data_IF_764244304021
#
_entry.id   IF_764244304021
#
_cell.length_a   1.000
_cell.length_b   1.000
_cell.length_c   1.000
_cell.angle_alpha   90.00
_cell.angle_beta   90.00
_cell.angle_gamma   90.00
#
_symmetry.space_group_name_H-M   'P 1'
#
loop_
_entity.id
_entity.type
_entity.pdbx_description
1 polymer ?
#
# COMPACT_ATOMS: atom_id res chain seq x y z
N UNK A 1 34.15 -80.75 61.63
CA UNK A 1 33.92 -79.34 62.82
C UNK A 1 34.99 -78.25 61.80
N UNK A 2 34.00 -77.21 61.53
CA UNK A 2 33.64 -76.58 59.98
C UNK A 2 34.70 -75.64 59.70
N UNK A 3 34.73 -74.43 58.49
CA UNK A 3 33.34 -74.01 57.90
C UNK A 3 34.28 -73.42 56.36
N UNK A 4 33.75 -73.09 55.57
CA UNK A 4 32.44 -72.11 55.17
C UNK A 4 32.81 -71.77 53.48
N UNK A 5 31.90 -71.36 52.77
CA UNK A 5 31.89 -71.03 51.42
C UNK A 5 31.81 -69.30 51.82
N UNK A 6 32.65 -68.74 50.79
CA UNK A 6 31.98 -67.03 50.69
C UNK A 6 32.37 -67.61 49.32
N UNK A 7 31.19 -66.68 48.37
CA UNK A 7 31.29 -66.37 47.01
C UNK A 7 31.65 -64.69 47.15
N UNK A 8 32.56 -64.11 46.74
CA UNK A 8 32.62 -62.85 46.65
C UNK A 8 32.18 -62.26 45.41
N UNK A 9 31.62 -61.44 45.16
CA UNK A 9 30.97 -60.87 44.76
C UNK A 9 32.06 -59.59 44.37
N UNK A 10 32.28 -59.94 42.65
CA UNK A 10 33.33 -58.52 42.24
C UNK A 10 32.49 -58.00 41.67
N UNK A 11 32.32 -56.91 42.88
CA UNK A 11 31.45 -55.45 42.57
C UNK A 11 32.87 -54.59 41.17
N UNK A 12 31.97 -54.50 40.07
CA UNK A 12 32.82 -53.73 39.14
C UNK A 12 32.55 -52.41 39.29
N UNK A 13 34.17 -52.03 40.17
CA UNK A 13 34.57 -50.83 40.65
C UNK A 13 34.69 -49.67 39.31
N UNK A 14 33.88 -48.90 38.92
CA UNK A 14 34.22 -47.72 37.80
C UNK A 14 35.66 -47.47 38.34
N UNK A 15 36.54 -47.47 37.21
CA UNK A 15 38.05 -47.44 37.37
C UNK A 15 37.94 -45.27 36.95
N UNK A 16 39.11 -45.37 37.91
CA UNK A 16 39.14 -43.37 38.69
C UNK A 16 39.00 -42.78 37.23
N UNK A 17 39.36 -43.55 35.76
CA UNK A 17 39.65 -42.64 34.62
C UNK A 17 38.59 -42.56 33.81
N UNK A 18 37.23 -43.63 34.28
CA UNK A 18 36.17 -43.43 33.43
C UNK A 18 35.15 -42.75 34.16
N UNK A 19 35.58 -42.11 35.87
CA UNK A 19 34.71 -41.30 36.50
C UNK A 19 35.34 -39.44 35.86
N UNK A 20 36.68 -39.37 35.54
CA UNK A 20 37.20 -38.45 35.31
C UNK A 20 36.86 -38.21 33.70
N UNK A 21 36.82 -38.81 32.85
CA UNK A 21 36.18 -38.67 31.72
C UNK A 21 34.61 -38.24 31.77
N UNK A 22 34.05 -39.19 32.53
CA UNK A 22 32.54 -38.51 32.87
C UNK A 22 32.31 -37.01 33.17
N UNK A 23 33.10 -36.70 34.00
CA UNK A 23 33.12 -35.28 34.54
C UNK A 23 33.07 -34.57 33.65
N UNK A 24 34.11 -34.53 32.70
CA UNK A 24 34.76 -33.93 31.44
C UNK A 24 34.02 -33.76 30.47
N UNK A 25 33.03 -34.66 30.59
CA UNK A 25 32.44 -35.03 29.20
C UNK A 25 30.78 -34.17 29.51
N UNK A 26 30.34 -34.49 31.04
CA UNK A 26 29.06 -33.49 31.66
C UNK A 26 29.23 -32.24 31.41
N UNK A 27 30.79 -31.52 31.81
CA UNK A 27 30.95 -29.89 31.86
C UNK A 27 30.70 -30.15 30.44
N UNK A 28 31.41 -30.15 29.89
CA UNK A 28 31.33 -29.81 28.32
C UNK A 28 29.69 -29.76 27.82
N UNK A 29 29.01 -30.17 28.08
CA UNK A 29 27.65 -30.62 28.10
C UNK A 29 26.93 -29.14 28.48
N UNK A 30 27.05 -29.24 29.66
CA UNK A 30 26.60 -27.92 30.85
C UNK A 30 27.43 -26.86 29.66
N UNK A 31 28.36 -26.80 29.71
CA UNK A 31 28.52 -25.11 29.05
C UNK A 31 28.03 -24.52 27.64
N UNK A 32 28.22 -26.06 26.84
CA UNK A 32 27.10 -25.82 25.71
C UNK A 32 25.92 -25.49 25.69
N UNK A 33 25.16 -26.42 26.75
CA UNK A 33 23.56 -25.73 27.22
C UNK A 33 23.66 -24.48 27.62
N UNK A 34 24.49 -24.11 28.38
CA UNK A 34 24.18 -22.59 28.79
C UNK A 34 24.42 -21.60 27.83
N UNK A 35 25.84 -21.93 26.54
CA UNK A 35 25.69 -20.79 25.53
C UNK A 35 24.78 -21.07 24.47
N UNK A 36 24.30 -21.94 24.52
CA UNK A 36 23.29 -22.29 23.77
C UNK A 36 21.88 -20.94 24.22
N UNK A 37 21.51 -21.49 25.30
CA UNK A 37 20.63 -21.07 26.25
C UNK A 37 20.82 -19.46 26.10
N UNK A 38 22.08 -18.75 26.21
CA UNK A 38 22.31 -17.26 25.90
C UNK A 38 22.05 -16.80 24.47
N UNK A 39 22.79 -17.39 23.82
CA UNK A 39 22.38 -17.09 22.36
C UNK A 39 20.83 -17.53 21.71
N UNK A 40 20.22 -18.27 22.40
CA UNK A 40 18.84 -18.33 21.28
C UNK A 40 17.94 -17.38 22.47
N UNK A 41 17.70 -16.81 23.38
CA UNK A 41 17.83 -15.88 24.53
C UNK A 41 17.56 -14.71 23.34
N UNK A 42 19.17 -13.85 23.20
CA UNK A 42 19.32 -12.97 22.84
C UNK A 42 18.96 -12.53 21.16
N UNK A 43 18.87 -14.12 20.32
CA UNK A 43 18.45 -13.98 18.72
C UNK A 43 17.14 -14.11 19.06
N UNK A 44 15.92 -14.38 20.12
CA UNK A 44 14.59 -14.63 19.59
C UNK A 44 14.46 -12.90 20.16
N UNK A 45 14.99 -12.48 20.94
CA UNK A 45 15.00 -10.79 21.26
C UNK A 45 14.50 -10.00 19.60
N UNK A 46 16.05 -10.03 19.12
CA UNK A 46 16.84 -9.71 17.91
C UNK A 46 16.08 -9.94 16.78
N UNK A 47 15.89 -11.05 16.59
CA UNK A 47 14.73 -11.43 15.58
C UNK A 47 13.12 -10.66 15.70
N UNK A 48 12.68 -10.88 17.01
CA UNK A 48 11.49 -10.41 16.85
C UNK A 48 11.80 -8.19 16.60
N UNK A 49 12.72 -8.19 17.07
CA UNK A 49 12.88 -6.49 16.66
C UNK A 49 13.10 -5.93 15.52
N UNK A 50 13.91 -6.89 14.49
CA UNK A 50 14.25 -7.06 12.96
C UNK A 50 12.79 -7.07 12.36
N UNK A 51 12.39 -8.31 12.46
CA UNK A 51 10.78 -8.72 11.86
C UNK A 51 9.91 -7.62 11.97
N UNK A 52 9.75 -7.02 13.81
CA UNK A 52 8.87 -6.03 13.60
C UNK A 52 9.09 -4.24 12.71
N UNK A 53 10.62 -4.12 12.66
CA UNK A 53 11.42 -3.15 11.94
C UNK A 53 10.97 -3.16 10.35
N UNK A 54 11.25 -4.71 9.30
CA UNK A 54 11.05 -4.79 8.39
C UNK A 54 9.72 -4.70 7.99
N UNK A 55 8.65 -5.07 8.93
CA UNK A 55 7.26 -4.99 8.50
C UNK A 55 6.57 -3.55 8.56
N UNK A 56 7.51 -2.36 9.87
CA UNK A 56 6.92 -1.45 9.81
C UNK A 56 7.95 -0.71 8.47
N UNK A 57 8.75 -0.82 8.17
CA UNK A 57 9.37 -0.33 6.66
C UNK A 57 8.56 -0.83 5.82
N UNK A 58 8.25 -1.45 5.41
CA UNK A 58 7.26 -2.61 4.27
C UNK A 58 5.61 -1.26 4.43
N UNK A 59 5.33 -1.36 5.42
CA UNK A 59 4.02 -0.80 6.02
C UNK A 59 3.82 1.38 5.49
N UNK A 60 5.44 1.23 5.79
CA UNK A 60 5.55 2.49 5.96
C UNK A 60 5.62 3.33 4.63
N UNK A 61 6.08 1.99 3.29
CA UNK A 61 6.81 2.06 2.08
C UNK A 61 5.30 2.37 1.36
N UNK A 62 4.31 1.20 1.44
CA UNK A 62 3.06 1.05 0.80
C UNK A 62 2.28 2.45 1.39
N UNK A 63 2.45 2.84 2.91
CA UNK A 63 1.60 3.83 2.82
C UNK A 63 1.74 5.18 2.39
N UNK A 64 3.19 5.27 2.06
CA UNK A 64 3.76 6.37 1.60
C UNK A 64 3.29 6.56 0.03
N UNK A 65 3.65 5.23 -0.70
CA UNK A 65 3.18 5.08 -2.03
C UNK A 65 1.59 5.21 -1.98
N UNK A 66 0.93 5.51 -1.38
CA UNK A 66 -0.92 5.07 -1.46
C UNK A 66 -0.74 6.76 -1.08
N UNK A 67 -0.11 7.54 0.12
CA UNK A 67 -0.47 8.96 0.08
C UNK A 67 -0.11 9.57 -1.13
N UNK A 68 0.80 8.84 -1.73
CA UNK A 68 1.74 9.71 -3.09
C UNK A 68 0.74 9.62 -4.39
N UNK A 69 0.19 8.61 -4.31
CA UNK A 69 -0.95 8.21 -5.35
C UNK A 69 -1.92 9.49 -5.22
N UNK A 70 -2.73 9.52 -4.05
CA UNK A 70 -3.73 10.56 -3.84
C UNK A 70 -2.99 11.86 -3.76
N UNK A 71 -2.02 12.16 -3.18
CA UNK A 71 -1.57 13.91 -3.56
C UNK A 71 -1.30 14.24 -4.60
N UNK A 72 -1.12 13.60 -5.83
CA UNK A 72 -1.30 13.56 -7.26
C UNK A 72 -2.40 14.01 -7.80
N UNK A 73 -2.86 12.68 -7.58
CA UNK A 73 -4.59 12.99 -7.91
C UNK A 73 -5.39 14.25 -7.62
N UNK A 74 -5.25 14.31 -6.29
CA UNK A 74 -5.89 15.68 -5.82
C UNK A 74 -5.03 17.61 -6.09
N UNK A 75 -3.54 17.14 -6.38
CA UNK A 75 -3.22 18.05 -7.34
C UNK A 75 -3.54 18.12 -8.64
N UNK A 76 -3.67 17.50 -9.42
CA UNK A 76 -4.18 17.45 -10.29
C UNK A 76 -5.27 17.93 -10.85
N UNK A 77 -6.81 17.65 -9.97
CA UNK A 77 -7.45 17.99 -9.63
C UNK A 77 -7.76 19.30 -9.34
N UNK A 78 -6.91 20.05 -8.35
CA UNK A 78 -6.75 21.56 -7.47
C UNK A 78 -6.34 22.79 -8.95
N UNK A 79 -5.09 21.99 -9.66
CA UNK A 79 -4.39 22.55 -10.72
C UNK A 79 -5.79 22.65 -11.99
N UNK A 80 -6.37 21.29 -12.29
CA UNK A 80 -7.79 21.47 -13.31
C UNK A 80 -8.96 22.81 -12.71
N UNK A 81 -9.30 22.57 -11.95
CA UNK A 81 -10.32 23.45 -11.07
C UNK A 81 -9.75 25.14 -11.10
N UNK A 82 -8.56 25.22 -10.74
CA UNK A 82 -7.76 26.69 -11.44
C UNK A 82 -7.93 27.19 -12.34
N UNK A 83 -7.64 26.12 -13.37
CA UNK A 83 -7.54 26.41 -14.65
C UNK A 83 -9.55 26.54 -15.55
N UNK A 84 -10.21 25.68 -14.74
CA UNK A 84 -11.93 25.95 -15.29
C UNK A 84 -12.40 27.06 -14.74
N UNK A 85 -11.85 27.78 -13.74
CA UNK A 85 -12.45 28.31 -12.91
C UNK A 85 -11.46 30.25 -13.35
N UNK A 86 -10.45 29.77 -14.31
CA UNK A 86 -10.33 31.03 -15.23
C UNK A 86 -11.03 30.97 -16.29
N UNK A 87 -11.55 29.88 -17.35
CA UNK A 87 -12.80 29.62 -18.45
C UNK A 87 -13.71 30.39 -17.44
N UNK A 88 -14.11 30.18 -16.54
CA UNK A 88 -15.21 30.79 -16.19
C UNK A 88 -15.50 32.12 -15.69
N UNK A 89 -14.57 32.65 -15.91
CA UNK A 89 -14.37 34.50 -15.79
C UNK A 89 -14.78 35.00 -16.94
N UNK A 90 -14.66 34.13 -18.44
CA UNK A 90 -15.06 34.69 -19.16
C UNK A 90 -16.74 34.82 -19.40
N UNK A 91 -18.18 35.80 -20.19
CA UNK A 91 -19.38 35.78 -20.15
C UNK A 91 -19.48 34.45 -20.71
N UNK A 92 -21.16 33.29 -20.24
CA UNK A 92 -21.53 32.59 -20.62
C UNK A 92 -20.72 32.38 -22.51
N UNK A 93 -21.55 33.38 -23.15
CA UNK A 93 -21.77 33.33 -24.54
C UNK A 93 -19.92 33.29 -25.24
N UNK A 94 -18.89 33.75 -24.74
CA UNK A 94 -17.51 34.12 -24.65
C UNK A 94 -16.47 32.79 -24.59
N UNK A 95 -17.39 31.09 -23.69
CA UNK A 95 -16.50 30.17 -23.25
C UNK A 95 -17.13 29.06 -24.20
N UNK A 96 -15.56 28.56 -24.22
CA UNK A 96 -15.15 27.12 -25.25
C UNK A 96 -15.32 26.20 -24.38
N UNK A 97 -16.23 24.94 -25.02
CA UNK A 97 -16.45 23.50 -24.07
C UNK A 97 -15.12 22.66 -24.55
N UNK A 98 -14.43 22.79 -25.75
CA UNK A 98 -13.05 22.84 -26.28
C UNK A 98 -11.91 23.13 -24.88
N UNK A 99 -12.29 24.74 -24.84
CA UNK A 99 -10.69 24.77 -23.82
C UNK A 99 -10.96 24.02 -22.92
N UNK A 100 -12.48 23.77 -22.25
CA UNK A 100 -12.84 22.62 -20.85
C UNK A 100 -11.86 21.26 -21.44
N UNK A 101 -12.31 21.10 -22.76
CA UNK A 101 -11.61 19.47 -22.92
C UNK A 101 -10.01 19.24 -23.12
N UNK A 102 -9.43 20.56 -23.81
CA UNK A 102 -8.11 20.65 -23.65
C UNK A 102 -7.21 20.84 -22.21
N UNK A 103 -7.67 21.92 -21.43
CA UNK A 103 -7.54 21.82 -19.72
C UNK A 103 -7.86 20.52 -19.73
N UNK A 104 -8.36 19.73 -19.58
CA UNK A 104 -8.61 17.79 -18.95
C UNK A 104 -7.34 17.20 -19.62
N UNK A 105 -7.56 17.49 -20.94
CA UNK A 105 -5.91 16.34 -21.81
C UNK A 105 -5.06 16.67 -21.08
N UNK A 106 -4.37 17.85 -20.48
CA UNK A 106 -3.27 18.20 -20.13
C UNK A 106 -3.19 18.25 -18.90
N UNK A 107 -3.98 17.93 -18.12
CA UNK A 107 -4.08 17.62 -16.57
C UNK A 107 -3.86 16.35 -16.82
N UNK A 108 -4.35 15.44 -17.68
CA UNK A 108 -4.41 13.76 -17.76
C UNK A 108 -2.92 13.62 -18.25
N UNK A 109 -1.95 13.99 -19.13
CA UNK A 109 -1.12 14.39 -19.48
C UNK A 109 -0.03 14.56 -18.61
N UNK A 110 -0.17 15.70 -17.64
CA UNK A 110 0.58 15.99 -16.81
C UNK A 110 0.67 15.67 -15.27
N UNK A 111 -0.02 14.76 -14.92
CA UNK A 111 -0.08 13.61 -14.35
C UNK A 111 -0.12 12.18 -14.23
N UNK A 112 0.61 11.36 -14.65
CA UNK A 112 0.84 9.83 -15.06
C UNK A 112 0.05 9.08 -13.70
N UNK A 113 -0.66 8.02 -14.27
CA UNK A 113 -1.35 7.08 -12.90
C UNK A 113 -2.28 7.45 -12.71
N UNK A 114 -2.86 8.65 -13.27
CA UNK A 114 -4.37 8.60 -13.00
C UNK A 114 -5.37 7.96 -13.84
N UNK A 115 -6.64 7.58 -13.27
CA UNK A 115 -7.45 7.02 -14.63
C UNK A 115 -7.68 8.26 -15.40
N UNK A 116 -8.00 9.34 -15.22
CA UNK A 116 -8.68 10.48 -15.71
C UNK A 116 -9.15 11.60 -15.20
N UNK A 117 -9.31 12.31 -15.92
CA UNK A 117 -10.14 13.44 -15.00
C UNK A 117 -11.44 14.44 -15.78
N UNK A 118 -12.58 14.47 -15.40
CA UNK A 118 -13.44 14.97 -15.51
C UNK A 118 -14.42 15.77 -15.13
N UNK A 119 -15.39 16.95 -15.64
CA UNK A 119 -16.22 17.88 -14.65
C UNK A 119 -17.78 17.66 -15.36
N UNK A 120 -18.63 17.95 -14.57
CA UNK A 120 -19.41 17.94 -15.02
C UNK A 120 -20.40 19.67 -14.19
N UNK A 121 -21.35 20.01 -15.17
CA UNK A 121 -21.51 21.17 -14.93
C UNK A 121 -23.24 20.93 -14.96
N UNK A 122 -23.95 21.55 -14.24
CA UNK A 122 -25.21 21.63 -14.02
C UNK A 122 -25.59 22.36 -15.24
N UNK A 123 -27.32 21.82 -15.55
CA UNK A 123 -27.93 22.38 -17.04
C UNK A 123 -27.66 24.03 -17.17
N UNK A 124 -27.48 23.64 -18.52
CA UNK A 124 -27.17 25.16 -18.86
C UNK A 124 -26.27 26.24 -18.20
N UNK A 125 -25.54 25.74 -17.30
CA UNK A 125 -24.74 26.63 -16.58
C UNK A 125 -23.13 27.25 -17.31
N UNK A 126 -22.88 26.19 -18.28
CA UNK A 126 -21.42 26.41 -18.73
C UNK A 126 -21.49 27.83 -19.75
N UNK A 127 -22.70 27.47 -21.21
CA UNK A 127 -22.55 28.45 -22.21
C UNK A 127 -23.95 28.89 -22.79
N UNK A 128 -25.05 27.74 -21.73
CA UNK A 128 -26.17 28.16 -22.23
C UNK A 128 -26.85 27.29 -23.78
N UNK A 129 -25.77 26.57 -24.16
CA UNK A 129 -26.49 26.12 -25.35
C UNK A 129 -26.21 24.02 -25.34
N UNK A 130 -26.57 23.43 -24.34
CA UNK A 130 -26.84 22.23 -24.04
C UNK A 130 -27.55 21.84 -24.84
N UNK A 131 -28.85 22.29 -25.62
CA UNK A 131 -29.76 21.78 -26.31
C UNK A 131 -28.96 21.62 -27.62
N UNK A 132 -28.30 22.15 -27.92
CA UNK A 132 -27.09 22.46 -29.33
C UNK A 132 -26.53 21.29 -28.94
N UNK A 133 -25.72 20.80 -28.23
CA UNK A 133 -24.80 19.71 -27.93
C UNK A 133 -25.43 18.51 -27.53
N UNK A 134 -26.65 18.14 -27.70
CA UNK A 134 -26.92 16.95 -27.41
C UNK A 134 -26.54 15.65 -28.10
N UNK A 135 -25.91 14.39 -27.64
CA UNK A 135 -25.11 13.15 -28.00
C UNK A 135 -24.31 13.70 -28.90
N UNK A 136 -22.71 14.68 -28.35
CA UNK A 136 -21.58 15.01 -28.93
C UNK A 136 -20.71 13.67 -27.92
N UNK A 137 -19.48 14.28 -28.13
CA UNK A 137 -18.13 13.80 -27.70
C UNK A 137 -18.13 13.74 -26.11
N UNK A 138 -18.18 14.82 -25.80
CA UNK A 138 -18.35 15.04 -23.85
C UNK A 138 -19.80 15.22 -23.26
N UNK A 139 -20.87 15.32 -24.47
CA UNK A 139 -22.48 15.22 -23.78
C UNK A 139 -23.35 13.98 -24.09
N UNK A 140 -23.87 13.94 -23.16
CA UNK A 140 -25.13 12.79 -23.28
C UNK A 140 -26.30 13.41 -24.23
N UNK A 141 -27.37 12.64 -23.70
CA UNK A 141 -28.97 12.99 -24.14
C UNK A 141 -29.32 14.44 -23.90
N UNK A 142 -28.83 15.12 -22.24
CA UNK A 142 -29.05 16.16 -21.79
C UNK A 142 -28.03 17.37 -22.49
N UNK A 143 -26.76 17.36 -23.16
CA UNK A 143 -26.44 17.84 -24.35
C UNK A 143 -25.47 18.73 -23.12
N UNK A 144 -25.37 18.84 -21.83
CA UNK A 144 -24.36 19.23 -20.62
C UNK A 144 -23.23 18.61 -21.17
N UNK A 145 -21.74 19.70 -20.67
CA UNK A 145 -20.78 19.75 -20.54
C UNK A 145 -20.45 18.89 -19.68
N UNK A 146 -20.06 17.57 -19.82
CA UNK A 146 -20.13 16.51 -18.92
C UNK A 146 -18.57 15.41 -19.53
N UNK A 147 -17.68 16.24 -19.82
CA UNK A 147 -16.26 15.50 -20.38
C UNK A 147 -15.75 14.60 -19.30
N UNK A 148 -15.75 13.08 -19.26
CA UNK A 148 -14.53 12.33 -18.71
C UNK A 148 -13.26 12.29 -20.07
N UNK A 149 -12.31 12.50 -19.57
CA UNK A 149 -10.93 12.53 -20.63
C UNK A 149 -10.28 11.57 -19.76
N UNK A 150 -10.01 10.39 -20.29
CA UNK A 150 -8.96 9.19 -20.56
C UNK A 150 -7.29 9.51 -20.92
N UNK A 151 -6.41 8.97 -20.71
CA UNK A 151 -5.01 8.59 -21.30
C UNK A 151 -5.29 8.79 -23.04
N UNK A 152 -6.59 8.37 -23.75
CA UNK A 152 -6.52 7.54 -24.57
C UNK A 152 -7.83 8.04 -25.83
N UNK A 153 -8.77 8.12 -24.48
CA UNK A 153 -10.03 8.29 -25.50
C UNK A 153 -10.71 9.38 -24.08
N UNK A 154 -12.01 9.81 -24.62
CA UNK A 154 -13.23 10.70 -24.35
C UNK A 154 -14.13 10.38 -24.24
N UNK A 155 -15.11 10.49 -23.58
CA UNK A 155 -16.65 9.90 -23.11
C UNK A 155 -17.14 11.00 -22.07
N UNK A 156 -18.59 11.12 -22.70
CA UNK A 156 -19.50 12.33 -21.51
C UNK A 156 -19.44 10.95 -19.66
N UNK A 157 -19.21 11.60 -18.65
CA UNK A 157 -19.48 11.35 -17.42
C UNK A 157 -21.37 10.77 -17.66
N UNK A 158 -21.25 9.66 -16.50
CA UNK A 158 -22.23 8.95 -16.45
C UNK A 158 -22.85 8.70 -14.90
N UNK A 159 -23.87 8.05 -14.56
CA UNK A 159 -24.47 8.17 -12.91
C UNK A 159 -24.58 9.26 -13.03
N UNK A 160 -24.00 10.67 -12.98
CA UNK A 160 -23.78 11.77 -11.78
C UNK A 160 -25.44 11.82 -11.61
N UNK A 161 -26.07 11.65 -12.01
CA UNK A 161 -27.61 11.85 -10.95
C UNK A 161 -28.01 10.71 -9.94
N UNK A 162 -27.77 9.45 -10.51
CA UNK A 162 -28.09 8.47 -9.79
C UNK A 162 -27.02 7.92 -8.84
N UNK A 163 -25.46 8.39 -8.84
CA UNK A 163 -24.68 7.59 -8.34
C UNK A 163 -24.64 8.35 -6.73
N UNK A 164 -24.74 7.19 -5.98
CA UNK A 164 -24.80 6.97 -4.29
C UNK A 164 -23.31 7.41 -3.74
N UNK A 165 -22.24 7.12 -4.66
CA UNK A 165 -20.88 7.61 -4.13
C UNK A 165 -20.74 9.29 -4.29
N UNK A 166 -21.36 10.23 -4.23
CA UNK A 166 -21.12 11.81 -3.75
C UNK A 166 -21.88 11.87 -2.83
N UNK A 167 -22.81 11.42 -2.33
CA UNK A 167 -23.55 11.24 -0.93
C UNK A 167 -23.06 10.85 0.26
#
# INVERSE_FOLDING_TARGET
MPAGTESRSVAQGRGIGFQINCIVAVSVVVVMAIILGIVGYMTFGTLEERAKAERFQELRSISAAVELRYDKAYQAAAITEVRIQDILQAPPEARSRDAVVKVLKESVAATPGILGVGVCFAPDAFDGKDAEMVNTEYSDASGRLLPFVWPDRIEPLFGYETAEWYT
#
